data_IF_121793062355
#
_entry.id   IF_121793062355
#
_cell.length_a   1.000
_cell.length_b   1.000
_cell.length_c   1.000
_cell.angle_alpha   90.00
_cell.angle_beta   90.00
_cell.angle_gamma   90.00
#
_symmetry.space_group_name_H-M   'P 1'
#
loop_
_entity.id
_entity.type
_entity.pdbx_description
1 polymer ?
#
# COMPACT_ATOMS: atom_id res chain seq x y z
N UNK A 1 14.33 -7.91 -19.31
CA UNK A 1 13.44 -7.34 -20.06
C UNK A 1 13.14 -6.01 -19.60
N UNK A 2 12.54 -5.09 -20.23
CA UNK A 2 11.72 -3.81 -19.82
C UNK A 2 10.51 -3.76 -19.74
N UNK A 3 10.64 -3.50 -18.52
CA UNK A 3 9.22 -3.52 -17.65
C UNK A 3 8.62 -2.06 -17.45
N UNK A 4 7.51 -1.33 -18.00
CA UNK A 4 6.75 -0.75 -17.73
C UNK A 4 5.86 -0.77 -16.27
N UNK A 5 6.18 -0.19 -15.79
CA UNK A 5 5.31 0.44 -14.38
C UNK A 5 4.74 1.77 -14.21
N UNK A 6 3.04 1.32 -14.10
CA UNK A 6 2.29 2.36 -14.05
C UNK A 6 1.58 2.80 -12.52
N UNK A 7 1.47 3.83 -12.56
CA UNK A 7 0.82 4.10 -10.96
C UNK A 7 -0.04 5.40 -11.33
N UNK A 8 -0.90 5.87 -10.38
CA UNK A 8 -1.87 6.91 -10.46
C UNK A 8 -1.22 7.42 -9.06
N UNK A 9 -1.60 9.45 -9.08
CA UNK A 9 -2.42 10.16 -7.40
C UNK A 9 -0.59 10.45 -7.25
N UNK A 10 0.79 9.49 -7.35
CA UNK A 10 1.46 9.60 -6.39
C UNK A 10 2.38 11.02 -6.52
N UNK A 11 2.52 11.55 -7.74
CA UNK A 11 2.66 12.86 -8.01
C UNK A 11 1.84 14.08 -6.81
N UNK A 12 0.39 14.21 -7.68
CA UNK A 12 -0.18 14.99 -6.28
C UNK A 12 0.04 14.65 -5.31
N UNK A 13 0.29 13.72 -4.33
CA UNK A 13 0.34 13.32 -3.50
C UNK A 13 1.66 13.48 -2.71
N UNK A 14 2.69 14.19 -2.67
CA UNK A 14 4.33 14.80 -2.13
C UNK A 14 4.22 14.15 -0.66
N UNK A 15 3.24 14.23 0.01
CA UNK A 15 3.28 14.28 1.50
C UNK A 15 3.12 12.49 1.91
N UNK A 16 2.82 11.90 0.97
CA UNK A 16 2.49 10.23 1.46
C UNK A 16 3.68 9.48 1.65
N UNK A 17 4.44 9.66 2.42
CA UNK A 17 5.85 9.22 2.61
C UNK A 17 5.53 7.56 2.73
N UNK A 18 4.75 7.15 3.66
CA UNK A 18 4.12 5.81 3.55
C UNK A 18 3.95 5.31 1.89
N UNK A 19 3.15 6.03 1.21
CA UNK A 19 2.67 5.41 -0.62
C UNK A 19 4.00 5.91 -1.26
N UNK A 20 4.91 6.70 -0.78
CA UNK A 20 5.97 7.21 -1.75
C UNK A 20 7.10 5.37 -1.46
N UNK A 21 7.13 5.17 -0.25
CA UNK A 21 8.06 4.06 0.68
C UNK A 21 7.61 2.19 -0.18
N UNK A 22 6.22 2.64 -0.53
CA UNK A 22 5.52 1.30 -0.79
C UNK A 22 5.99 1.24 -2.51
N UNK A 23 5.31 1.98 -3.00
CA UNK A 23 5.91 2.29 -4.81
C UNK A 23 7.12 2.38 -4.57
N UNK A 24 8.30 2.61 -4.44
CA UNK A 24 9.49 2.92 -4.31
C UNK A 24 10.28 0.84 -4.36
N UNK A 25 9.55 0.42 -4.04
CA UNK A 25 10.10 -1.26 -3.71
C UNK A 25 9.89 -2.14 -4.89
N UNK A 26 8.74 -1.68 -6.12
CA UNK A 26 8.37 -2.07 -7.04
C UNK A 26 9.85 -1.65 -8.02
N UNK A 27 9.73 -0.52 -8.68
CA UNK A 27 11.15 -0.70 -9.29
C UNK A 27 12.39 -1.09 -8.75
N UNK A 28 12.88 -0.57 -7.83
CA UNK A 28 14.18 -0.82 -6.97
C UNK A 28 14.25 -2.37 -7.24
N UNK A 29 13.22 -2.93 -6.46
CA UNK A 29 13.42 -4.95 -6.27
C UNK A 29 13.53 -5.10 -7.71
N UNK A 30 12.88 -4.35 -8.65
CA UNK A 30 13.21 -5.23 -10.34
C UNK A 30 14.41 -4.90 -10.83
N UNK A 31 14.98 -3.63 -11.16
CA UNK A 31 16.02 -3.55 -11.13
C UNK A 31 17.72 -4.15 -10.55
N UNK A 32 16.84 -4.47 -9.25
CA UNK A 32 18.06 -5.01 -8.54
C UNK A 32 17.86 -6.76 -8.99
N UNK A 33 16.77 -6.89 -9.82
CA UNK A 33 16.70 -8.48 -10.30
C UNK A 33 17.57 -8.20 -11.93
N UNK A 34 18.16 -7.06 -12.23
CA UNK A 34 18.38 -7.00 -13.75
C UNK A 34 17.46 -6.36 -14.58
N UNK A 35 16.84 -6.11 -14.23
CA UNK A 35 15.40 -5.52 -15.46
C UNK A 35 15.34 -4.18 -15.61
N UNK A 36 15.50 -3.35 -17.38
CA UNK A 36 15.17 -2.23 -17.30
C UNK A 36 13.65 -2.10 -16.88
N UNK A 37 13.74 -0.80 -16.09
CA UNK A 37 12.79 -0.40 -15.90
C UNK A 37 12.60 1.45 -16.62
N UNK A 38 10.76 1.42 -16.60
CA UNK A 38 10.63 2.27 -16.98
C UNK A 38 9.28 2.78 -16.46
N UNK A 39 9.20 4.06 -15.49
CA UNK A 39 7.95 4.38 -14.82
C UNK A 39 7.14 5.47 -15.18
N UNK A 40 5.87 4.81 -15.87
CA UNK A 40 4.97 6.08 -15.83
C UNK A 40 4.10 6.38 -14.65
N UNK A 41 3.78 7.87 -14.23
CA UNK A 41 2.88 8.29 -13.42
C UNK A 41 1.96 8.92 -14.24
N UNK A 42 0.54 8.36 -13.41
CA UNK A 42 -0.45 9.45 -13.95
C UNK A 42 -0.80 10.32 -12.76
N UNK A 43 -1.45 11.49 -12.96
CA UNK A 43 -1.91 12.59 -12.68
C UNK A 43 -3.39 13.20 -13.34
N UNK A 44 -4.41 13.54 -12.24
CA UNK A 44 -5.16 14.19 -12.89
C UNK A 44 -4.88 15.65 -12.76
N UNK A 45 -5.17 16.52 -13.35
CA UNK A 45 -4.89 17.75 -13.26
C UNK A 45 -5.94 18.58 -12.36
N UNK A 46 -4.93 19.47 -11.98
CA UNK A 46 -5.70 20.69 -10.81
C UNK A 46 -6.54 21.60 -11.25
N UNK A 47 -6.55 21.68 -12.62
CA UNK A 47 -7.01 23.10 -13.30
C UNK A 47 -6.01 23.91 -13.47
N UNK A 48 -4.89 23.89 -12.42
CA UNK A 48 -3.92 24.96 -12.58
C UNK A 48 -2.18 24.40 -13.09
N UNK A 49 -2.01 25.00 -14.83
CA UNK A 49 -0.90 23.78 -15.40
C UNK A 49 0.82 24.25 -15.05
N UNK A 50 0.46 25.51 -13.92
CA UNK A 50 1.49 25.85 -13.33
C UNK A 50 1.85 24.58 -11.95
N UNK A 51 0.87 24.50 -11.48
CA UNK A 51 0.70 23.63 -10.29
C UNK A 51 1.21 22.29 -10.84
N UNK A 52 0.06 21.52 -11.52
CA UNK A 52 0.71 20.89 -12.52
C UNK A 52 1.67 20.15 -12.51
N UNK A 53 2.11 21.45 -13.18
CA UNK A 53 4.04 21.08 -13.47
C UNK A 53 5.05 21.13 -12.87
N UNK A 54 4.46 21.93 -11.35
CA UNK A 54 5.08 22.19 -9.48
C UNK A 54 5.18 20.48 -9.50
N UNK A 55 3.70 19.93 -9.13
CA UNK A 55 3.75 18.57 -8.78
C UNK A 55 4.77 17.49 -9.52
N UNK A 56 4.59 17.88 -11.26
CA UNK A 56 5.60 16.82 -11.93
C UNK A 56 6.68 16.58 -11.35
N UNK A 57 7.54 17.76 -11.17
CA UNK A 57 8.80 18.24 -11.23
C UNK A 57 9.47 17.92 -10.08
N UNK A 58 8.29 18.11 -8.97
CA UNK A 58 8.85 17.22 -7.46
C UNK A 58 8.83 16.16 -7.45
N UNK A 59 7.37 15.34 -8.31
CA UNK A 59 7.89 13.87 -8.69
C UNK A 59 8.93 13.59 -8.83
N UNK A 60 9.11 13.86 -10.92
CA UNK A 60 10.68 13.42 -10.42
C UNK A 60 12.22 13.81 -9.97
N UNK A 61 11.87 15.20 -9.07
CA UNK A 61 13.25 15.40 -8.44
C UNK A 61 13.40 14.33 -7.72
N UNK A 62 12.37 13.83 -6.75
CA UNK A 62 12.12 12.73 -6.23
C UNK A 62 12.90 11.71 -6.09
N UNK A 63 12.10 10.74 -7.27
CA UNK A 63 12.68 10.22 -7.82
C UNK A 63 14.71 9.93 -8.54
N UNK A 64 14.87 10.71 -8.65
CA UNK A 64 16.30 11.07 -8.83
C UNK A 64 17.09 10.67 -7.96
N UNK A 65 16.77 10.93 -6.79
CA UNK A 65 17.62 10.56 -5.22
C UNK A 65 17.20 9.27 -5.45
N UNK A 66 16.69 7.92 -6.01
CA UNK A 66 16.78 6.85 -6.11
C UNK A 66 17.33 6.10 -7.71
N UNK A 67 17.79 7.18 -8.15
CA UNK A 67 18.61 6.76 -9.44
C UNK A 67 17.76 6.53 -10.62
N UNK A 68 16.68 6.64 -10.24
CA UNK A 68 15.42 6.02 -11.37
C UNK A 68 15.43 7.42 -12.80
N UNK A 69 15.52 8.61 -12.44
CA UNK A 69 15.50 9.36 -13.45
C UNK A 69 17.14 9.04 -14.36
N UNK A 70 16.43 9.39 -15.82
CA UNK A 70 15.52 9.27 -16.72
C UNK A 70 14.32 8.52 -16.98
N UNK A 71 14.58 7.58 -15.90
CA UNK A 71 13.44 6.18 -16.48
C UNK A 71 12.36 6.67 -16.11
N UNK A 72 11.52 7.52 -16.25
CA UNK A 72 10.47 8.06 -15.59
C UNK A 72 9.59 8.90 -16.09
N UNK A 73 8.10 9.44 -16.56
CA UNK A 73 7.82 10.31 -17.10
C UNK A 73 6.45 10.48 -16.22
N UNK A 74 5.72 12.14 -15.89
CA UNK A 74 4.54 11.86 -15.72
C UNK A 74 3.69 12.49 -16.63
N UNK A 75 2.61 11.77 -16.83
CA UNK A 75 1.09 12.51 -17.61
C UNK A 75 0.58 12.80 -16.99
N UNK A 76 0.00 13.90 -17.58
CA UNK A 76 -0.87 14.89 -16.45
C UNK A 76 -2.27 15.00 -17.80
N UNK A 77 -3.59 14.65 -17.23
CA UNK A 77 -4.68 14.37 -17.81
C UNK A 77 -5.20 14.95 -16.93
N UNK A 78 -6.68 15.71 -18.02
CA UNK A 78 -7.61 16.53 -17.67
C UNK A 78 -8.50 15.45 -16.87
N UNK A 79 -8.86 14.60 -17.30
CA UNK A 79 -9.84 13.32 -16.91
C UNK A 79 -9.42 11.95 -16.87
N UNK A 80 -8.74 11.32 -15.56
CA UNK A 80 -7.70 10.22 -16.20
C UNK A 80 -8.58 9.07 -16.15
N UNK A 81 -10.47 8.89 -16.68
CA UNK A 81 -10.89 7.73 -17.24
C UNK A 81 -10.69 8.10 -18.45
N UNK A 82 -10.54 8.87 -19.50
CA UNK A 82 -9.96 9.42 -20.62
C UNK A 82 -8.30 9.59 -20.98
N UNK A 83 -7.54 8.79 -21.25
CA UNK A 83 -6.79 8.92 -21.13
C UNK A 83 -6.02 8.78 -22.79
N UNK A 84 -6.33 9.75 -23.40
CA UNK A 84 -6.00 10.65 -24.90
C UNK A 84 -4.15 11.09 -24.49
N UNK A 85 -2.98 10.19 -24.71
CA UNK A 85 -1.78 10.20 -24.90
C UNK A 85 -1.61 11.97 -25.67
N UNK A 86 -2.35 12.42 -26.31
CA UNK A 86 -2.01 13.59 -27.53
C UNK A 86 -3.00 14.77 -26.85
N UNK A 87 -3.06 14.85 -25.69
CA UNK A 87 -4.00 15.34 -24.84
C UNK A 87 -3.51 15.57 -23.57
N UNK A 88 -2.34 14.34 -23.18
CA UNK A 88 -2.10 14.73 -22.04
C UNK A 88 -0.37 16.09 -21.85
N UNK A 89 -0.53 16.38 -20.87
CA UNK A 89 0.78 17.38 -20.47
C UNK A 89 2.30 16.57 -19.99
N UNK A 90 3.09 16.46 -20.73
CA UNK A 90 4.05 15.75 -20.39
C UNK A 90 5.15 15.92 -19.88
N UNK A 91 5.59 15.49 -19.03
CA UNK A 91 7.25 15.68 -17.90
C UNK A 91 7.66 14.89 -18.00
N UNK A 92 9.06 14.94 -17.76
CA UNK A 92 10.18 13.87 -18.20
C UNK A 92 10.62 13.78 -20.09
N UNK A 93 11.10 12.44 -20.26
CA UNK A 93 11.32 12.25 -22.08
C UNK A 93 10.11 13.26 -22.67
N UNK A 94 10.76 13.06 -24.05
CA UNK A 94 9.71 13.54 -25.15
C UNK A 94 8.59 12.43 -25.19
N UNK A 95 7.09 12.88 -25.43
CA UNK A 95 5.99 12.05 -26.02
C UNK A 95 6.44 10.54 -26.49
N UNK A 96 7.36 11.41 -27.86
CA UNK A 96 7.64 9.69 -28.78
C UNK A 96 8.51 8.79 -27.88
N UNK A 97 9.23 9.24 -27.04
CA UNK A 97 10.46 8.49 -26.39
C UNK A 97 9.47 7.50 -25.01
N UNK A 98 8.27 8.01 -24.96
CA UNK A 98 7.73 7.36 -24.41
C UNK A 98 6.60 6.55 -24.89
N UNK A 99 6.35 6.46 -26.12
CA UNK A 99 5.08 5.85 -27.07
C UNK A 99 6.33 4.79 -27.84
N UNK A 100 7.53 4.74 -27.85
CA UNK A 100 8.45 3.90 -28.50
C UNK A 100 8.56 3.21 -27.20
N UNK A 101 8.77 3.43 -25.83
CA UNK A 101 9.45 2.59 -24.73
C UNK A 101 7.85 2.19 -24.38
N UNK A 102 6.71 2.42 -24.49
CA UNK A 102 5.41 1.71 -24.69
C UNK A 102 5.23 0.73 -25.61
N UNK A 103 5.52 0.73 -26.50
CA UNK A 103 5.55 -0.16 -28.33
C UNK A 103 6.48 -1.80 -27.52
N UNK A 104 7.63 -0.82 -27.45
CA UNK A 104 9.07 -1.75 -27.10
C UNK A 104 8.98 -2.69 -25.82
N UNK A 105 8.16 -2.31 -24.72
CA UNK A 105 8.02 -2.85 -24.05
C UNK A 105 7.37 -4.62 -23.67
N UNK A 106 8.35 -5.17 -22.78
CA UNK A 106 7.81 -6.53 -22.56
C UNK A 106 7.17 -6.87 -21.80
N UNK A 107 6.74 -6.16 -21.08
CA UNK A 107 5.42 -6.06 -19.91
C UNK A 107 4.99 -4.40 -19.44
N UNK A 108 3.68 -4.27 -19.16
CA UNK A 108 3.36 -3.50 -18.64
C UNK A 108 2.83 -4.05 -17.35
N UNK A 109 3.22 -3.36 -16.01
CA UNK A 109 3.04 -4.10 -14.62
C UNK A 109 1.85 -1.89 -14.18
N UNK A 110 0.40 -2.54 -14.61
CA UNK A 110 -0.55 -1.46 -14.26
C UNK A 110 -1.01 -1.56 -13.06
N UNK A 111 -0.52 -1.09 -11.66
CA UNK A 111 -1.08 -1.03 -10.49
C UNK A 111 -2.23 0.02 -10.63
N UNK A 112 -3.21 -1.26 -9.97
CA UNK A 112 -4.80 -0.57 -9.58
C UNK A 112 -5.34 0.18 -10.80
N UNK A 113 -5.42 -0.39 -12.01
CA UNK A 113 -5.72 0.14 -13.39
C UNK A 113 -5.62 1.57 -13.53
N UNK A 114 -4.23 2.03 -12.90
CA UNK A 114 -3.77 3.58 -13.10
C UNK A 114 -4.12 3.68 -14.84
N UNK A 115 -3.20 3.43 -15.69
CA UNK A 115 -3.57 2.99 -17.03
C UNK A 115 -4.65 2.51 -17.66
N UNK A 116 -5.77 3.34 -18.40
CA UNK A 116 -6.73 2.91 -19.13
C UNK A 116 -6.72 2.44 -20.45
N UNK A 117 -7.55 2.26 -21.44
CA UNK A 117 -7.95 3.16 -22.65
C UNK A 117 -7.70 4.63 -22.87
N UNK A 118 -7.55 5.24 -24.21
CA UNK A 118 -6.53 4.45 -24.88
C UNK A 118 -5.47 4.00 -24.96
N UNK A 119 -4.88 4.58 -24.24
CA UNK A 119 -3.32 4.24 -23.91
C UNK A 119 -3.13 3.08 -23.54
N UNK A 120 -3.95 2.48 -22.90
CA UNK A 120 -3.56 0.80 -22.12
C UNK A 120 -3.00 -0.16 -23.72
N UNK A 121 -3.55 0.08 -24.86
CA UNK A 121 -3.72 -0.57 -26.16
C UNK A 121 -2.40 -0.74 -26.62
N UNK A 122 -1.35 0.22 -26.58
CA UNK A 122 -0.21 0.61 -27.03
C UNK A 122 0.81 -0.55 -25.87
N UNK A 123 0.24 -1.05 -25.04
CA UNK A 123 0.92 -2.75 -24.31
C UNK A 123 0.77 -3.75 -25.29
N UNK A 124 1.59 -4.24 -25.46
CA UNK A 124 1.58 -6.10 -25.93
C UNK A 124 0.95 -6.75 -24.48
N UNK A 125 1.67 -6.56 -23.27
CA UNK A 125 2.02 -7.77 -22.93
C UNK A 125 1.37 -6.63 -21.88
N UNK A 126 0.17 -6.88 -20.47
CA UNK A 126 -0.51 -6.13 -19.86
C UNK A 126 -1.11 -7.10 -18.57
N UNK A 127 -0.21 -6.68 -17.78
CA UNK A 127 -0.17 -7.28 -15.99
C UNK A 127 -1.41 -5.98 -14.83
N UNK A 128 -2.43 -7.05 -14.36
CA UNK A 128 -2.94 -5.80 -13.30
C UNK A 128 -2.29 -6.42 -12.02
N UNK A 129 -1.95 -5.41 -11.18
CA UNK A 129 -1.67 -5.71 -9.84
C UNK A 129 -2.38 -4.61 -8.95
N UNK A 130 -3.79 -5.68 -8.40
CA UNK A 130 -4.19 -5.65 -7.79
C UNK A 130 -3.59 -5.44 -6.31
N UNK A 131 -4.61 -3.74 -5.32
CA UNK A 131 -3.12 -3.93 -4.06
C UNK A 131 -4.48 -3.93 -2.82
N UNK A 132 -5.67 -3.42 -3.06
CA UNK A 132 -7.02 -3.34 -2.46
C UNK A 132 -8.30 -4.37 -2.60
N UNK A 133 -8.15 -5.63 -2.45
CA UNK A 133 -8.63 -6.74 -2.97
C UNK A 133 -10.31 -6.27 -2.67
N UNK A 134 -11.04 -6.53 -2.83
CA UNK A 134 -12.52 -6.54 -2.67
C UNK A 134 -13.03 -4.53 -3.25
N UNK A 135 -12.06 -3.78 -2.80
CA UNK A 135 -12.21 -2.49 -3.60
C UNK A 135 -12.50 -2.55 -5.16
N UNK A 136 -11.10 -2.56 -5.22
CA UNK A 136 -11.20 -2.64 -6.95
C UNK A 136 -12.19 -3.63 -7.77
N UNK A 137 -12.56 -4.61 -6.81
CA UNK A 137 -12.93 -6.18 -7.86
C UNK A 137 -14.71 -5.42 -7.83
N UNK A 138 -15.17 -4.93 -6.86
CA UNK A 138 -16.52 -4.52 -6.56
C UNK A 138 -16.65 -3.30 -7.50
N UNK A 139 -15.64 -1.81 -7.18
CA UNK A 139 -16.02 -1.30 -8.54
C UNK A 139 -16.18 -1.45 -9.62
N UNK A 140 -15.01 -2.51 -9.76
CA UNK A 140 -15.33 -2.52 -11.62
C UNK A 140 -16.68 -3.78 -11.94
N UNK A 141 -17.81 -4.27 -10.72
CA UNK A 141 -18.82 -4.87 -11.19
C UNK A 141 -20.06 -3.57 -11.96
N UNK A 142 -19.38 -1.98 -11.19
CA UNK A 142 -20.31 -0.61 -10.92
C UNK A 142 -19.84 0.00 -12.23
N UNK A 143 -18.61 0.20 -12.75
CA UNK A 143 -17.90 0.99 -13.10
C UNK A 143 -17.07 -0.01 -14.47
N UNK A 144 -16.64 0.48 -15.56
CA UNK A 144 -15.96 -0.08 -16.89
C UNK A 144 -14.56 0.76 -16.75
N UNK A 145 -13.28 -0.14 -15.66
CA UNK A 145 -12.37 0.21 -14.91
C UNK A 145 -11.07 -0.54 -16.00
N UNK A 146 -11.54 -1.40 -17.10
CA UNK A 146 -10.58 -1.54 -17.90
C UNK A 146 -9.63 -2.84 -17.30
N UNK A 147 -10.27 -3.79 -15.84
CA UNK A 147 -9.82 -5.07 -15.49
C UNK A 147 -9.94 -5.90 -16.31
N UNK A 148 -10.97 -6.12 -17.39
CA UNK A 148 -10.67 -7.40 -18.15
C UNK A 148 -9.77 -7.21 -19.39
N UNK A 149 -9.30 -6.03 -19.54
CA UNK A 149 -8.36 -5.32 -20.71
C UNK A 149 -6.33 -6.26 -20.27
N UNK A 150 -6.48 -6.61 -19.12
CA UNK A 150 -5.43 -7.36 -18.56
C UNK A 150 -5.04 -8.82 -19.09
N UNK A 151 -3.85 -9.35 -19.62
CA UNK A 151 -4.21 -10.86 -20.14
C UNK A 151 -3.19 -11.49 -18.23
N UNK A 152 -3.04 -11.01 -17.67
CA UNK A 152 -2.93 -11.65 -15.92
C UNK A 152 -3.06 -10.42 -15.06
N UNK A 153 -3.86 -11.26 -13.49
CA UNK A 153 -4.24 -10.24 -12.93
C UNK A 153 -3.90 -11.20 -11.56
N UNK A 154 -2.80 -9.97 -10.60
CA UNK A 154 -2.36 -10.23 -9.17
C UNK A 154 -3.04 -9.32 -8.32
N UNK A 155 -3.10 -9.84 -6.96
CA UNK A 155 -4.27 -9.31 -5.84
C UNK A 155 -3.09 -9.91 -4.81
N UNK A 156 -2.93 -8.75 -3.77
CA UNK A 156 -2.48 -9.01 -2.67
C UNK A 156 -3.96 -9.75 -1.90
N UNK A 157 -4.58 -9.84 -1.99
CA UNK A 157 -5.47 -10.33 -1.29
C UNK A 157 -5.59 -12.16 -1.26
N UNK A 158 -4.88 -12.72 -0.48
CA UNK A 158 -4.32 -14.04 -0.59
C UNK A 158 -5.40 -15.81 -0.80
N UNK A 159 -6.91 -14.99 -0.40
CA UNK A 159 -7.90 -15.90 -0.41
C UNK A 159 -8.75 -15.31 -1.80
N UNK A 160 -8.54 -14.55 -2.73
CA UNK A 160 -9.26 -14.36 -3.50
C UNK A 160 -9.73 -15.22 -4.36
N UNK A 161 -9.37 -16.46 -4.48
CA UNK A 161 -9.48 -17.18 -5.33
C UNK A 161 -10.02 -18.86 -3.44
N UNK A 162 -10.21 -18.06 -2.93
CA UNK A 162 -10.95 -19.40 -2.32
C UNK A 162 -12.50 -19.45 -2.21
N UNK A 163 -12.95 -20.63 -1.90
CA UNK A 163 -14.80 -20.32 -1.92
C UNK A 163 -15.45 -19.31 -0.37
N UNK A 164 -14.43 -19.08 0.57
CA UNK A 164 -14.76 -18.92 1.47
C UNK A 164 -14.64 -17.15 1.44
N UNK A 165 -13.80 -16.27 0.48
CA UNK A 165 -13.41 -15.49 0.25
C UNK A 165 -14.94 -14.75 -0.60
N UNK A 166 -15.71 -13.55 0.06
CA UNK A 166 -16.69 -12.69 -0.63
C UNK A 166 -16.34 -11.75 -1.70
N UNK A 167 -15.31 -12.00 -2.11
CA UNK A 167 -14.73 -10.89 -3.11
C UNK A 167 -15.06 -11.52 -4.89
N UNK A 168 -15.71 -10.42 -5.33
CA UNK A 168 -15.98 -11.65 -6.85
C UNK A 168 -14.85 -11.32 -7.93
N UNK A 169 -14.56 -12.49 -8.48
CA UNK A 169 -13.51 -12.82 -9.17
C UNK A 169 -13.65 -12.05 -10.85
N UNK A 170 -14.80 -11.37 -10.73
CA UNK A 170 -15.57 -11.09 -12.33
C UNK A 170 -15.04 -11.91 -13.33
N UNK A 171 -15.35 -13.35 -13.05
CA UNK A 171 -15.00 -14.33 -13.76
C UNK A 171 -13.32 -14.48 -14.38
N UNK A 172 -12.50 -13.94 -13.99
CA UNK A 172 -11.35 -13.91 -14.15
C UNK A 172 -10.70 -14.76 -13.14
N UNK A 173 -8.88 -15.10 -13.42
CA UNK A 173 -8.31 -16.09 -12.44
C UNK A 173 -7.43 -14.96 -11.94
N UNK A 174 -7.61 -14.77 -10.64
CA UNK A 174 -6.76 -14.18 -9.77
C UNK A 174 -5.70 -14.63 -9.57
N UNK A 175 -4.44 -13.81 -9.31
CA UNK A 175 -2.61 -14.83 -8.76
C UNK A 175 -2.74 -14.32 -7.40
N UNK A 176 -2.64 -14.63 -6.41
CA UNK A 176 -2.36 -14.24 -5.21
C UNK A 176 -0.72 -13.96 -4.95
N UNK A 177 -0.83 -12.57 -4.34
CA UNK A 177 0.80 -12.09 -3.60
C UNK A 177 0.57 -11.77 -2.74
N UNK A 178 2.41 -12.08 -1.90
CA UNK A 178 1.87 -11.42 -0.64
C UNK A 178 2.87 -10.37 -1.00
N UNK A 179 2.46 -8.71 0.15
CA UNK A 179 2.82 -7.62 -0.22
C UNK A 179 4.77 -7.90 -0.12
N UNK A 180 5.39 -7.12 -0.15
CA UNK A 180 6.91 -7.34 0.03
C UNK A 180 7.56 -6.15 0.13
N UNK A 181 8.96 -6.35 0.67
CA UNK A 181 9.97 -5.32 1.23
C UNK A 181 11.43 -5.48 -0.09
N UNK A 182 11.49 -4.40 -0.39
CA UNK A 182 13.12 -4.53 -0.87
C UNK A 182 14.32 -4.04 0.54
N UNK A 183 14.33 -4.94 0.71
CA UNK A 183 15.23 -4.75 2.19
C UNK A 183 16.28 -3.65 2.20
N UNK A 184 17.30 -3.37 0.98
CA UNK A 184 18.40 -2.50 1.14
C UNK A 184 17.61 -1.03 1.59
N UNK A 185 16.55 -0.76 1.42
CA UNK A 185 15.67 0.63 1.59
C UNK A 185 15.60 0.54 3.33
N UNK A 186 15.42 -0.65 4.08
CA UNK A 186 14.87 -1.22 5.49
C UNK A 186 16.44 -1.82 6.44
N UNK A 187 16.68 -0.95 6.51
CA UNK A 187 17.79 -1.75 8.30
C UNK A 187 17.27 -1.81 9.25
N UNK A 188 17.43 -2.94 10.17
CA UNK A 188 16.90 -3.20 11.13
C UNK A 188 17.52 -2.22 12.30
N UNK A 189 16.22 -1.67 12.89
CA UNK A 189 16.41 -0.62 14.09
C UNK A 189 16.78 -1.32 15.44
N UNK A 190 17.62 -0.77 15.99
CA UNK A 190 17.33 -1.60 17.87
C UNK A 190 16.45 -1.29 18.23
N UNK A 191 16.09 -2.04 19.33
CA UNK A 191 15.12 -2.17 20.31
C UNK A 191 14.45 -0.60 20.42
N UNK A 192 13.73 0.29 20.97
CA UNK A 192 13.57 1.54 20.94
C UNK A 192 13.08 1.85 22.54
N UNK A 193 12.81 0.30 23.11
CA UNK A 193 12.87 0.56 24.66
C UNK A 193 11.34 -0.15 24.85
N UNK A 194 10.69 -0.03 26.16
CA UNK A 194 9.27 -0.07 26.59
C UNK A 194 8.17 0.82 26.60
N UNK A 195 8.91 2.16 26.33
CA UNK A 195 7.82 3.31 26.51
C UNK A 195 7.75 3.64 24.67
N UNK A 196 8.34 3.33 23.82
CA UNK A 196 8.19 3.34 22.49
C UNK A 196 6.77 3.10 22.43
N UNK A 197 5.74 3.48 21.66
CA UNK A 197 4.35 3.76 20.96
C UNK A 197 4.25 2.29 20.40
N UNK A 198 3.04 1.41 20.05
CA UNK A 198 2.16 0.76 19.60
C UNK A 198 1.53 1.77 18.41
N UNK A 199 2.25 1.85 17.42
CA UNK A 199 1.99 2.53 16.49
C UNK A 199 1.13 2.57 15.27
N UNK A 200 0.51 3.70 14.08
CA UNK A 200 0.07 2.85 12.56
C UNK A 200 -0.09 4.14 12.23
N UNK A 201 0.19 4.23 11.01
CA UNK A 201 -0.01 5.46 10.39
C UNK A 201 -1.28 4.92 9.27
N UNK A 202 -2.73 5.76 9.06
CA UNK A 202 -3.64 5.47 8.18
C UNK A 202 -3.85 6.68 7.71
N UNK A 203 -5.16 6.98 6.26
CA UNK A 203 -6.01 7.37 6.24
C UNK A 203 -7.41 7.47 6.84
N UNK A 204 -7.88 8.47 7.21
CA UNK A 204 -8.93 7.93 8.07
C UNK A 204 -10.42 7.77 7.99
N UNK A 205 -10.70 8.76 6.68
CA UNK A 205 -12.36 8.24 6.07
C UNK A 205 -12.14 8.22 4.89
N UNK A 206 -12.65 7.68 4.08
CA UNK A 206 -12.57 7.14 2.82
C UNK A 206 -13.94 7.11 1.98
N UNK A 207 -14.42 6.35 0.88
CA UNK A 207 -15.52 6.03 0.45
C UNK A 207 -16.49 4.86 1.05
N UNK A 208 -17.71 4.59 0.81
CA UNK A 208 -18.30 3.33 0.91
C UNK A 208 -19.01 2.88 -0.51
N UNK A 209 -18.57 1.60 -0.17
CA UNK A 209 -19.17 1.27 -1.50
C UNK A 209 -20.72 -0.01 -1.41
N UNK A 210 -21.01 0.02 -2.45
CA UNK A 210 -22.99 -0.80 -2.75
C UNK A 210 -22.43 -2.33 -3.29
N UNK A 211 -22.85 -3.34 -2.43
CA UNK A 211 -22.51 -4.53 -2.85
C UNK A 211 -23.45 -5.74 -2.24
N UNK A 212 -23.84 -6.52 -3.44
CA UNK A 212 -25.52 -6.73 -2.93
C UNK A 212 -26.49 -6.32 -1.44
N UNK A 213 -26.95 -4.96 -2.14
CA UNK A 213 -27.43 -4.80 -1.04
C UNK A 213 -26.88 -4.42 0.45
N UNK A 214 -25.66 -3.96 0.68
CA UNK A 214 -25.08 -3.78 1.93
C UNK A 214 -24.01 -2.85 1.28
N UNK A 215 -23.41 -2.14 2.27
CA UNK A 215 -22.95 -1.19 2.34
C UNK A 215 -21.17 -1.51 3.07
N UNK A 216 -20.82 -1.52 2.16
CA UNK A 216 -19.14 -2.00 2.38
C UNK A 216 -17.98 -0.67 2.83
N UNK A 217 -17.66 -0.47 3.95
CA UNK A 217 -16.78 0.75 4.36
C UNK A 217 -15.47 0.30 3.71
N UNK A 218 -14.91 0.98 3.13
CA UNK A 218 -13.34 1.13 2.42
C UNK A 218 -12.80 2.15 3.43
N UNK A 219 -13.60 3.05 4.74
CA UNK A 219 -12.74 4.01 5.68
C UNK A 219 -11.63 3.01 6.97
N UNK A 220 -11.10 3.62 7.31
CA UNK A 220 -10.36 2.99 8.87
C UNK A 220 -10.62 3.43 9.70
N UNK A 221 -11.69 4.23 9.82
CA UNK A 221 -12.24 5.11 10.96
C UNK A 221 -12.80 3.94 11.80
N UNK A 222 -14.01 3.45 11.39
CA UNK A 222 -15.00 2.30 12.38
C UNK A 222 -13.79 0.98 12.95
N UNK A 223 -12.79 0.93 12.14
CA UNK A 223 -12.24 -0.42 12.45
C UNK A 223 -10.84 0.47 13.80
N UNK A 224 -10.37 1.33 13.90
CA UNK A 224 -10.18 2.12 15.00
C UNK A 224 -10.53 2.16 16.27
N UNK A 225 -11.65 3.19 16.04
CA UNK A 225 -12.88 2.89 16.82
C UNK A 225 -13.67 2.23 17.30
N UNK A 226 -13.31 0.82 17.42
CA UNK A 226 -13.72 -0.45 17.75
C UNK A 226 -12.55 -1.07 18.72
N UNK A 227 -11.38 -0.51 18.78
CA UNK A 227 -10.41 -0.34 19.46
C UNK A 227 -9.88 0.84 20.51
N UNK A 228 -10.66 1.57 20.74
CA UNK A 228 -10.41 3.14 21.16
C UNK A 228 -10.12 2.85 22.44
N UNK A 229 -10.28 2.07 23.40
CA UNK A 229 -9.89 2.01 24.64
C UNK A 229 -8.66 0.76 25.08
N UNK A 230 -7.93 0.46 23.89
CA UNK A 230 -7.18 -0.59 24.02
C UNK A 230 -5.79 0.23 24.71
N UNK A 231 -5.45 1.11 24.93
CA UNK A 231 -4.02 1.80 25.47
C UNK A 231 -4.52 1.81 26.89
N UNK A 232 -5.90 1.88 27.57
CA UNK A 232 -6.29 2.03 28.97
C UNK A 232 -6.04 0.58 29.10
N UNK A 233 -6.99 -0.09 28.50
CA UNK A 233 -6.69 -1.41 29.05
C UNK A 233 -5.21 -2.19 28.97
N UNK A 234 -4.51 -1.90 28.29
CA UNK A 234 -2.96 -2.75 28.12
C UNK A 234 -2.03 -1.65 29.03
N UNK A 235 -2.33 -0.41 29.18
CA UNK A 235 -1.17 0.48 29.97
C UNK A 235 -0.29 0.29 29.11
N UNK A 236 -0.37 0.64 27.92
CA UNK A 236 0.67 0.77 26.93
C UNK A 236 1.04 2.14 26.13
N UNK A 237 1.56 2.82 25.46
CA UNK A 237 1.59 3.87 24.55
C UNK A 237 1.34 3.12 23.42
N UNK A 238 0.35 3.90 22.67
CA UNK A 238 -0.29 3.74 21.28
C UNK A 238 -0.56 5.42 20.78
N UNK A 239 0.37 5.17 19.59
CA UNK A 239 0.17 6.45 18.63
C UNK A 239 -0.39 5.90 17.32
N UNK A 240 -1.25 7.13 16.80
CA UNK A 240 -2.09 6.61 15.89
C UNK A 240 -1.75 8.61 14.66
N UNK A 241 -0.97 8.32 13.74
CA UNK A 241 -0.89 9.22 12.43
C UNK A 241 -1.88 9.00 11.49
N UNK A 242 -3.14 10.23 11.67
CA UNK A 242 -4.32 9.95 10.90
C UNK A 242 -4.18 11.50 10.80
N UNK A 243 -4.33 11.65 9.26
CA UNK A 243 -5.36 13.19 8.71
C UNK A 243 -6.76 12.68 9.49
N UNK A 244 -6.86 13.26 10.55
CA UNK A 244 -8.63 13.83 10.83
C UNK A 244 -8.75 15.08 10.39
N UNK A 245 -9.31 15.48 9.38
CA UNK A 245 -9.26 16.62 8.84
C UNK A 245 -11.25 17.24 9.51
N UNK A 246 -11.13 18.64 8.61
CA UNK A 246 -12.44 19.13 8.82
C UNK A 246 -13.36 18.40 8.26
N UNK A 247 -13.64 17.45 7.44
CA UNK A 247 -14.78 16.82 6.95
C UNK A 247 -14.65 15.48 7.78
N UNK A 248 -13.92 15.24 8.71
CA UNK A 248 -14.36 14.52 9.66
C UNK A 248 -14.89 14.23 10.56
N UNK A 249 -15.69 13.70 11.45
CA UNK A 249 -16.59 13.69 12.81
C UNK A 249 -15.78 14.35 13.62
N UNK A 250 -16.04 15.55 13.75
CA UNK A 250 -14.86 16.59 15.48
C UNK A 250 -14.91 16.05 16.10
N UNK A 251 -15.32 14.59 16.89
CA UNK A 251 -15.69 13.95 17.99
C UNK A 251 -14.18 12.92 17.78
N UNK A 252 -13.83 12.11 16.65
CA UNK A 252 -13.50 10.94 16.60
C UNK A 252 -11.88 11.31 17.00
N UNK A 253 -11.67 12.43 17.02
CA UNK A 253 -10.05 13.05 17.57
C UNK A 253 -10.07 12.81 19.17
N UNK A 254 -11.22 13.31 19.88
CA UNK A 254 -11.56 13.56 21.00
C UNK A 254 -11.83 12.01 21.67
N UNK A 255 -12.60 11.25 21.01
CA UNK A 255 -12.50 10.10 21.18
C UNK A 255 -11.47 8.87 21.13
N UNK A 256 -10.59 8.72 20.37
CA UNK A 256 -9.44 8.72 20.36
C UNK A 256 -8.37 8.71 21.46
N UNK A 257 -8.57 10.18 22.12
CA UNK A 257 -7.66 10.93 23.15
C UNK A 257 -8.11 10.48 24.33
N UNK A 258 -9.25 10.38 24.73
CA UNK A 258 -10.07 9.88 25.88
C UNK A 258 -9.72 8.69 25.85
N UNK A 259 -9.53 7.68 24.96
CA UNK A 259 -9.27 6.25 24.64
C UNK A 259 -7.80 5.79 25.11
N UNK A 260 -6.70 7.13 25.30
CA UNK A 260 -5.53 6.74 25.52
C UNK A 260 -4.50 7.11 24.51
N UNK A 261 -5.01 7.00 23.35
CA UNK A 261 -4.39 7.66 21.16
C UNK A 261 -3.62 8.70 21.55
N UNK A 262 -2.60 8.96 21.24
CA UNK A 262 -1.35 9.94 20.59
C UNK A 262 -2.03 9.79 19.35
N UNK A 263 -2.82 10.72 18.92
CA UNK A 263 -2.99 11.03 17.24
C UNK A 263 -2.39 12.35 17.02
N UNK A 264 -1.45 12.29 16.03
CA UNK A 264 -0.67 13.24 15.32
C UNK A 264 -1.04 12.84 13.96
N UNK A 265 -0.47 13.94 13.48
CA UNK A 265 -0.43 14.66 11.85
C UNK A 265 0.50 13.84 11.15
N UNK A 266 0.06 13.01 10.31
CA UNK A 266 1.05 11.82 9.45
C UNK A 266 2.09 12.71 8.48
N UNK A 267 1.76 13.91 7.80
CA UNK A 267 1.92 14.66 6.84
C UNK A 267 2.89 15.64 7.61
N UNK A 268 2.80 15.37 8.74
CA UNK A 268 4.69 15.67 9.68
C UNK A 268 5.46 14.70 10.26
N UNK A 269 4.63 13.72 10.54
CA UNK A 269 5.66 12.88 10.90
C UNK A 269 5.76 11.75 10.03
N UNK A 270 5.27 11.44 8.65
CA UNK A 270 5.94 10.70 7.99
C UNK A 270 5.79 11.08 6.08
N UNK A 271 5.72 12.83 6.26
CA UNK A 271 5.47 13.27 4.77
C UNK A 271 6.60 12.44 3.84
N UNK A 272 7.62 12.32 4.01
CA UNK A 272 8.84 11.42 2.89
C UNK A 272 9.30 10.47 3.68
N UNK A 273 9.44 9.56 2.46
CA UNK A 273 10.18 8.02 2.48
C UNK A 273 10.95 8.05 4.04
N UNK A 274 11.85 8.84 3.80
CA UNK A 274 12.97 9.15 5.26
C UNK A 274 12.41 9.00 6.59
N UNK A 275 11.58 10.29 6.45
CA UNK A 275 10.61 10.39 7.60
C UNK A 275 9.80 9.55 7.96
N UNK A 276 9.05 8.98 6.84
CA UNK A 276 7.94 7.77 7.03
C UNK A 276 9.04 6.23 8.44
N UNK A 277 10.54 6.09 7.55
CA UNK A 277 11.43 5.06 7.59
C UNK A 277 11.76 5.45 9.07
N UNK A 278 11.73 6.70 9.33
CA UNK A 278 11.60 7.55 10.81
C UNK A 278 10.65 6.72 12.38
N UNK A 279 9.83 6.75 11.60
CA UNK A 279 8.24 7.18 12.65
C UNK A 279 7.91 5.18 12.70
N UNK A 280 8.58 4.53 11.50
CA UNK A 280 8.31 3.18 11.90
C UNK A 280 9.90 2.85 13.04
N UNK A 281 11.06 3.09 12.97
CA UNK A 281 11.85 2.86 13.49
C UNK A 281 11.54 2.88 15.22
N UNK A 282 11.04 4.44 15.23
CA UNK A 282 10.87 4.95 16.64
C UNK A 282 9.62 3.91 17.54
N UNK A 283 9.01 3.67 16.36
CA UNK A 283 7.43 2.28 17.12
C UNK A 283 8.45 1.10 17.73
N UNK A 284 7.44 0.79 18.69
CA UNK A 284 7.76 -0.68 19.76
C UNK A 284 7.46 -2.06 18.60
N UNK A 285 6.10 -1.69 17.81
CA UNK A 285 5.41 -2.42 17.26
C UNK A 285 4.35 -1.86 16.68
N UNK A 286 3.95 -2.64 14.93
CA UNK A 286 2.72 -2.18 14.71
C UNK A 286 1.29 -2.39 15.16
N UNK A 287 0.07 -1.80 15.04
CA UNK A 287 -1.00 -2.17 15.74
C UNK A 287 -2.27 -1.75 14.51
N UNK A 288 -2.35 -3.04 13.59
CA UNK A 288 -2.53 -2.59 12.14
C UNK A 288 -4.40 -3.24 12.16
N UNK A 289 -5.32 -2.07 12.22
CA UNK A 289 -6.51 -2.48 11.85
C UNK A 289 -7.04 -1.99 10.38
N UNK A 290 -7.59 -3.16 9.29
CA UNK A 290 -7.81 -3.20 8.27
C UNK A 290 -8.79 -2.30 7.71
N UNK A 291 -9.06 -2.05 6.21
CA UNK A 291 -10.55 -1.34 6.07
C UNK A 291 -11.32 -3.00 6.32
N UNK A 292 -12.60 -2.66 7.01
CA UNK A 292 -13.43 -3.51 7.30
C UNK A 292 -13.90 -4.18 6.17
N UNK A 293 -13.98 -3.78 5.17
CA UNK A 293 -14.42 -4.95 3.47
C UNK A 293 -13.08 -6.07 3.48
N UNK A 294 -11.98 -5.30 4.07
CA UNK A 294 -10.64 -6.95 3.58
C UNK A 294 -11.24 -8.13 5.01
N UNK A 295 -11.99 -7.64 5.96
CA UNK A 295 -12.31 -8.54 6.85
C UNK A 295 -13.82 -9.46 6.98
N UNK A 296 -14.57 -8.17 6.24
CA UNK A 296 -15.73 -9.06 6.04
C UNK A 296 -15.96 -9.77 4.68
N UNK A 297 -14.95 -9.35 3.92
CA UNK A 297 -15.10 -9.89 2.82
C UNK A 297 -13.98 -11.63 2.84
N UNK A 298 -13.52 -12.00 3.80
CA UNK A 298 -12.33 -12.45 3.84
C UNK A 298 -10.99 -13.03 3.30
N UNK A 299 -10.57 -11.45 2.47
CA UNK A 299 -9.65 -11.17 1.72
C UNK A 299 -8.56 -12.04 1.88
N UNK A 300 -7.65 -11.96 3.40
CA UNK A 300 -6.43 -12.77 3.22
C UNK A 300 -5.30 -11.22 3.30
N UNK A 301 -6.03 -10.08 3.02
CA UNK A 301 -4.82 -9.17 2.98
C UNK A 301 -4.10 -8.81 4.27
N UNK A 302 -2.87 -8.71 3.60
CA UNK A 302 -1.72 -7.98 5.10
C UNK A 302 -0.91 -7.00 4.36
N UNK A 303 -0.94 -6.25 5.27
CA UNK A 303 -0.38 -4.90 4.71
C UNK A 303 1.35 -4.76 4.51
N UNK A 304 0.86 -3.90 3.14
CA UNK A 304 2.67 -3.34 2.81
C UNK A 304 3.04 -2.56 4.01
N UNK A 305 2.07 -1.59 4.49
CA UNK A 305 3.19 -1.29 6.00
C UNK A 305 3.91 -2.14 7.16
N UNK A 306 2.80 -3.04 6.65
CA UNK A 306 3.12 -4.13 7.96
C UNK A 306 4.51 -4.59 7.21
N UNK A 307 4.70 -5.18 6.50
CA UNK A 307 5.86 -5.31 5.96
C UNK A 307 7.08 -4.80 6.14
N UNK A 308 6.84 -3.55 6.23
CA UNK A 308 8.04 -2.58 6.42
C UNK A 308 8.38 -2.35 8.07
N UNK A 309 7.47 -2.43 8.67
CA UNK A 309 7.54 -2.44 10.25
C UNK A 309 8.51 -4.12 10.50
N UNK A 310 8.05 -4.95 10.08
CA UNK A 310 8.50 -6.83 9.83
C UNK A 310 10.50 -6.44 9.74
N UNK A 311 10.73 -5.22 8.81
CA UNK A 311 11.58 -5.29 8.08
C UNK A 311 12.77 -4.94 8.65
N UNK A 312 12.25 -3.77 9.88
CA UNK A 312 13.05 -3.13 11.01
C UNK A 312 12.83 -3.84 12.41
N UNK A 313 12.54 -4.98 12.17
CA UNK A 313 12.04 -5.75 13.20
C UNK A 313 11.25 -5.32 14.45
N UNK A 314 10.83 -4.76 14.11
CA UNK A 314 9.22 -4.37 14.69
C UNK A 314 8.40 -5.27 14.57
N UNK A 315 7.88 -5.95 15.77
CA UNK A 315 6.43 -6.71 15.74
C UNK A 315 5.18 -6.05 15.01
N UNK A 316 4.33 -7.06 14.84
CA UNK A 316 3.06 -6.27 14.09
C UNK A 316 1.83 -7.00 15.03
N UNK A 317 1.35 -6.42 15.53
CA UNK A 317 -0.14 -6.80 15.90
C UNK A 317 -1.46 -6.61 14.91
N UNK A 318 -2.28 -7.44 14.10
CA UNK A 318 -2.84 -7.07 12.82
C UNK A 318 -4.10 -7.83 13.68
N UNK A 319 -5.57 -7.03 12.84
CA UNK A 319 -6.67 -8.03 12.71
C UNK A 319 -6.74 -9.02 11.62
N UNK A 320 -7.39 -9.86 12.00
CA UNK A 320 -7.46 -11.05 11.51
C UNK A 320 -8.77 -10.83 9.96
N UNK A 321 -7.87 -10.99 8.71
CA UNK A 321 -8.82 -10.81 7.41
C UNK A 321 -8.30 -12.22 6.77
N UNK A 322 -8.23 -13.21 7.46
CA UNK A 322 -7.88 -14.24 6.90
C UNK A 322 -6.54 -14.77 6.11
N UNK A 323 -5.24 -13.76 6.53
CA UNK A 323 -4.21 -13.31 6.26
C UNK A 323 -3.03 -14.89 7.00
N UNK A 324 -4.09 -15.30 8.34
CA UNK A 324 -3.01 -16.37 8.97
C UNK A 324 -2.75 -17.68 7.56
N UNK A 325 -3.28 -17.91 6.74
CA UNK A 325 -3.04 -18.60 6.19
C UNK A 325 -2.00 -19.20 5.31
N UNK A 326 -1.84 -17.73 4.58
CA UNK A 326 -0.01 -17.27 3.95
C UNK A 326 0.88 -16.84 4.83
N UNK A 327 0.51 -16.19 6.29
CA UNK A 327 1.42 -16.44 6.88
C UNK A 327 1.97 -16.13 8.32
N UNK A 328 2.91 -17.13 8.34
CA UNK A 328 2.96 -17.15 9.95
C UNK A 328 2.66 -16.30 10.76
N UNK A 329 1.45 -16.63 11.99
CA UNK A 329 1.55 -15.83 13.43
C UNK A 329 2.11 -16.18 14.70
N UNK A 330 1.90 -15.83 15.50
CA UNK A 330 2.17 -16.26 17.01
C UNK A 330 3.52 -15.73 17.37
N UNK A 331 4.45 -15.56 16.14
CA UNK A 331 5.71 -14.78 16.86
C UNK A 331 6.26 -13.87 15.62
N UNK A 332 6.78 -12.65 15.64
CA UNK A 332 6.93 -11.40 14.91
C UNK A 332 5.57 -10.92 14.28
N UNK A 333 4.52 -11.78 14.01
CA UNK A 333 3.38 -11.41 13.71
C UNK A 333 2.47 -12.29 14.48
N UNK A 334 1.53 -11.11 15.33
CA UNK A 334 0.40 -11.86 16.01
C UNK A 334 -1.20 -11.20 15.32
N UNK A 335 -2.12 -12.30 15.52
CA UNK A 335 -3.08 -11.87 14.98
C UNK A 335 -4.36 -11.41 15.92
N UNK A 336 -5.45 -10.78 15.95
CA UNK A 336 -6.12 -10.64 16.68
C UNK A 336 -7.67 -10.44 16.07
N UNK A 337 -9.16 -10.62 16.44
CA UNK A 337 -10.45 -10.34 16.21
C UNK A 337 -11.12 -9.23 17.10
N UNK A 338 -10.70 -9.46 17.98
CA UNK A 338 -11.48 -8.74 19.23
C UNK A 338 -10.12 -8.08 20.14
N UNK A 339 -11.18 -7.05 21.11
CA UNK A 339 -10.30 -6.22 22.14
C UNK A 339 -9.59 -7.35 23.36
N UNK A 340 -9.77 -8.66 23.27
CA UNK A 340 -9.44 -9.39 24.21
C UNK A 340 -8.15 -9.83 23.61
N UNK A 341 -8.27 -10.58 22.30
CA UNK A 341 -7.04 -11.03 21.86
C UNK A 341 -6.11 -10.42 21.71
N UNK A 342 -6.24 -8.24 21.05
CA UNK A 342 -5.38 -7.51 21.02
C UNK A 342 -4.58 -7.52 22.01
N UNK A 343 -4.98 -6.95 23.20
CA UNK A 343 -4.69 -7.09 24.25
C UNK A 343 -3.46 -8.22 24.73
N UNK A 344 -3.69 -9.43 24.40
CA UNK A 344 -3.27 -11.07 24.75
C UNK A 344 -1.83 -10.42 23.85
N UNK A 345 -1.94 -10.19 22.58
CA UNK A 345 -0.78 -9.82 21.54
C UNK A 345 0.11 -9.04 21.86
N UNK A 346 -0.45 -8.19 22.40
CA UNK A 346 0.69 -6.70 23.08
C UNK A 346 1.30 -7.41 23.83
N UNK A 347 0.49 -7.93 24.97
CA UNK A 347 1.68 -8.20 26.40
C UNK A 347 2.38 -9.64 25.83
N UNK A 348 2.09 -10.37 24.98
CA UNK A 348 3.21 -10.74 23.95
C UNK A 348 3.76 -10.81 23.66
N UNK A 349 4.23 -9.78 23.19
CA UNK A 349 5.37 -9.09 22.75
C UNK A 349 6.02 -8.58 23.45
N UNK A 350 5.59 -7.68 24.37
CA UNK A 350 6.09 -7.56 26.23
C UNK A 350 6.89 -8.10 26.51
N UNK A 351 6.19 -9.47 26.64
CA UNK A 351 7.07 -10.67 27.50
C UNK A 351 8.56 -11.07 26.84
N UNK A 352 8.73 -11.04 25.52
CA UNK A 352 9.52 -11.40 24.72
C UNK A 352 9.97 -10.73 23.68
N UNK A 353 10.09 -9.45 23.43
CA UNK A 353 10.58 -8.17 22.46
C UNK A 353 11.47 -8.97 21.98
N UNK A 354 12.64 -9.25 22.10
CA UNK A 354 13.94 -9.43 21.79
C UNK A 354 13.48 -10.42 20.73
N UNK A 355 12.77 -11.12 21.38
CA UNK A 355 12.01 -12.90 20.45
C UNK A 355 11.29 -12.67 19.36
N UNK A 356 10.04 -11.48 19.52
CA UNK A 356 8.95 -11.20 18.52
C UNK A 356 9.71 -10.12 17.31
N UNK A 357 10.85 -9.48 17.84
CA UNK A 357 11.51 -8.76 16.89
C UNK A 357 12.60 -9.09 16.02
N UNK A 358 13.37 -10.28 16.87
CA UNK A 358 14.34 -11.34 15.90
C UNK A 358 13.33 -11.93 14.76
N UNK A 359 12.36 -11.91 14.81
CA UNK A 359 11.37 -13.34 13.97
C UNK A 359 10.53 -11.96 13.41
N UNK A 360 10.47 -11.09 13.68
CA UNK A 360 9.90 -9.73 12.48
C UNK A 360 10.95 -9.53 11.05
N UNK A 361 11.90 -9.73 11.69
CA UNK A 361 13.09 -9.72 10.35
C UNK A 361 13.53 -10.81 10.32
N UNK A 362 13.24 -11.85 10.13
CA UNK A 362 13.54 -13.25 9.69
C UNK A 362 12.20 -13.48 8.95
N UNK A 363 11.02 -12.76 8.91
CA UNK A 363 10.06 -13.00 7.88
C UNK A 363 10.17 -12.13 7.21
N UNK A 364 10.63 -11.01 7.68
CA UNK A 364 10.76 -10.02 6.41
C UNK A 364 11.89 -10.31 4.71
N UNK A 365 12.83 -11.20 5.84
CA UNK A 365 13.85 -11.91 5.01
C UNK A 365 13.61 -12.98 3.90
N UNK A 366 12.58 -13.71 4.80
CA UNK A 366 12.53 -15.41 4.31
C UNK A 366 11.25 -15.22 3.41
N UNK A 367 9.80 -14.25 4.04
CA UNK A 367 8.80 -14.29 3.45
C UNK A 367 8.94 -13.39 2.49
N UNK A 368 8.41 -11.97 2.94
CA UNK A 368 8.54 -10.74 2.13
C UNK A 368 9.93 -10.08 1.52
N UNK A 369 10.73 -10.94 1.00
CA UNK A 369 11.59 -10.42 0.28
C UNK A 369 10.94 -9.71 -1.14
N UNK A 370 11.63 -8.77 -1.66
CA UNK A 370 10.99 -8.40 -3.54
C UNK A 370 11.39 -10.03 -4.19
N UNK A 371 13.32 -9.39 -3.79
CA UNK A 371 13.73 -10.71 -4.83
C UNK A 371 12.96 -11.60 -5.41
N UNK A 372 12.51 -12.26 -3.94
CA UNK A 372 11.59 -13.73 -3.96
C UNK A 372 10.41 -13.45 -4.99
N UNK A 373 9.82 -12.39 -4.13
CA UNK A 373 8.04 -12.28 -4.62
C UNK A 373 8.27 -12.14 -5.88
N UNK A 374 8.96 -10.75 -6.27
CA UNK A 374 9.48 -10.03 -7.83
C UNK A 374 9.30 -11.27 -8.88
N UNK A 375 10.65 -12.20 -8.54
CA UNK A 375 10.67 -13.39 -9.48
C UNK A 375 9.45 -14.12 -9.61
N UNK A 376 9.03 -14.83 -8.66
CA UNK A 376 7.52 -14.99 -8.59
C UNK A 376 6.56 -14.59 -9.64
N UNK A 377 6.53 -13.31 -8.75
CA UNK A 377 5.50 -12.57 -10.02
C UNK A 377 5.81 -12.91 -11.63
N UNK A 378 6.85 -12.22 -11.67
CA UNK A 378 7.55 -12.24 -13.13
C UNK A 378 7.59 -13.78 -13.93
N UNK A 379 7.57 -14.80 -13.34
CA UNK A 379 7.48 -16.08 -13.89
C UNK A 379 6.11 -16.27 -13.97
N UNK A 380 5.34 -15.61 -13.52
CA UNK A 380 3.84 -15.80 -13.84
C UNK A 380 2.86 -15.11 -14.92
N UNK A 381 3.76 -14.65 -15.50
CA UNK A 381 3.74 -13.22 -16.57
C UNK A 381 3.49 -14.21 -17.93
#
# INVERSE_FOLDING_TARGET
>A
MLIVLASSSLASYPLGGGVWSWMLQYPLGLRALGHNIFWIELMKSCGDPARDGEFANNFLARIAAYGLAPHCAVLVFEDLDVQDINRAQVYGPPLQTILDIADGADLLWNLACSIRQPLLAKFARRVLIDVDPGHLQIAATQFEMGVNDHHVHFSVGAKLSDPDCGVPTLGLKWRPFLPFVYLPMWEAAPDPGPEAPFSSITQWTWEELSYHGRVLSVSKRAAYLRYVDLPAHTGRAFELAAFIGDKDPAHDREALRNGGWRVVDPHKVASTPETYRGYLRASRAEISCPKPIFRELNTGWFSDRSVCYLAMGRPVVAEDTGFGDAVPTGRGVLKFRDSDEAQAAVAEIDRDYSLHSRRARALARDLFNSDRLLKAMLAAC
#
